data_IF_034955200358
#
_entry.id   IF_034955200358
#
_cell.length_a   1.000
_cell.length_b   1.000
_cell.length_c   1.000
_cell.angle_alpha   90.00
_cell.angle_beta   90.00
_cell.angle_gamma   90.00
#
_symmetry.space_group_name_H-M   'P 1'
#
loop_
_entity.id
_entity.type
_entity.pdbx_description
1 polymer ?
#
# COMPACT_ATOMS: atom_id res chain seq x y z
N UNK A 1 75.85 -39.97 -6.95
CA UNK A 1 75.59 -39.30 -8.30
C UNK A 1 73.95 -39.69 -8.04
N UNK A 2 73.47 -38.73 -8.04
CA UNK A 2 72.03 -38.44 -7.62
C UNK A 2 71.26 -37.80 -9.01
N UNK A 3 70.72 -38.42 -9.62
CA UNK A 3 70.11 -37.51 -10.85
C UNK A 3 69.04 -36.78 -10.27
N UNK A 4 69.02 -35.47 -10.42
CA UNK A 4 67.50 -34.47 -10.31
C UNK A 4 66.57 -34.76 -11.60
N UNK A 5 65.51 -35.27 -11.81
CA UNK A 5 64.27 -35.12 -12.49
C UNK A 5 63.40 -33.68 -12.58
N UNK A 6 64.18 -32.38 -13.65
CA UNK A 6 62.97 -31.18 -13.45
C UNK A 6 61.61 -31.52 -13.80
N UNK A 7 60.75 -31.40 -13.73
CA UNK A 7 59.57 -31.34 -13.69
C UNK A 7 59.42 -30.14 -14.61
N UNK A 8 59.41 -29.22 -15.78
CA UNK A 8 59.08 -28.51 -16.65
C UNK A 8 57.12 -27.87 -16.57
N UNK A 9 56.67 -27.12 -15.61
CA UNK A 9 55.66 -26.80 -15.47
C UNK A 9 55.26 -26.28 -16.82
N UNK A 10 53.99 -26.77 -17.52
CA UNK A 10 53.33 -25.89 -18.70
C UNK A 10 52.94 -24.38 -18.44
N UNK A 11 53.36 -23.01 -19.33
CA UNK A 11 52.79 -22.06 -18.76
C UNK A 11 51.20 -21.97 -18.44
N UNK A 12 50.64 -21.37 -17.52
CA UNK A 12 49.09 -21.08 -16.98
C UNK A 12 48.48 -20.22 -18.30
N UNK A 13 48.70 -19.79 -19.35
CA UNK A 13 48.15 -19.35 -20.58
C UNK A 13 47.65 -20.70 -21.64
N UNK A 14 48.00 -22.01 -21.69
CA UNK A 14 47.97 -22.76 -22.25
C UNK A 14 46.75 -23.69 -22.04
N UNK A 15 46.32 -23.49 -20.52
CA UNK A 15 44.71 -23.77 -20.11
C UNK A 15 43.69 -22.83 -20.78
N UNK A 16 43.84 -21.50 -20.87
CA UNK A 16 43.08 -20.36 -20.55
C UNK A 16 42.58 -20.68 -22.62
N UNK A 17 43.44 -21.04 -23.57
CA UNK A 17 43.12 -21.04 -25.05
C UNK A 17 42.55 -22.82 -25.14
N UNK A 18 42.39 -23.19 -24.20
CA UNK A 18 41.26 -24.79 -24.31
C UNK A 18 39.76 -24.69 -23.74
N UNK A 19 39.77 -23.53 -22.81
CA UNK A 19 38.57 -23.51 -22.18
C UNK A 19 37.66 -22.50 -22.91
N UNK A 20 38.65 -21.08 -23.95
CA UNK A 20 38.06 -20.95 -24.70
C UNK A 20 36.71 -21.20 -25.91
N UNK A 21 37.69 -22.99 -26.65
CA UNK A 21 37.61 -23.20 -27.91
C UNK A 21 36.25 -24.35 -27.60
N UNK A 22 35.50 -24.43 -26.08
CA UNK A 22 35.00 -25.22 -25.43
C UNK A 22 33.18 -24.59 -25.77
N UNK A 23 33.31 -23.01 -25.18
CA UNK A 23 31.90 -22.32 -25.40
C UNK A 23 30.88 -22.24 -26.80
N UNK A 24 31.39 -22.28 -27.65
CA UNK A 24 30.54 -21.89 -28.96
C UNK A 24 29.77 -23.16 -29.31
N UNK A 25 30.61 -24.71 -28.98
CA UNK A 25 29.45 -25.91 -28.79
C UNK A 25 28.61 -26.37 -28.28
N UNK A 26 28.88 -25.75 -26.83
CA UNK A 26 27.59 -25.85 -25.96
C UNK A 26 25.84 -24.62 -26.71
N UNK A 27 26.54 -24.03 -26.64
CA UNK A 27 25.77 -22.80 -27.35
C UNK A 27 24.85 -23.04 -28.54
N UNK A 28 25.36 -24.00 -29.01
CA UNK A 28 24.70 -24.27 -30.70
C UNK A 28 23.65 -25.41 -30.53
N UNK A 29 24.11 -26.58 -29.34
CA UNK A 29 22.94 -27.68 -29.18
C UNK A 29 21.79 -27.04 -27.97
N UNK A 30 21.84 -26.20 -27.41
CA UNK A 30 20.34 -25.58 -26.07
C UNK A 30 19.54 -24.85 -27.27
N UNK A 31 19.46 -24.43 -29.01
CA UNK A 31 18.85 -23.66 -29.78
C UNK A 31 17.75 -24.66 -30.96
N UNK A 32 18.41 -25.79 -30.55
CA UNK A 32 17.18 -27.22 -31.68
C UNK A 32 16.28 -27.48 -30.98
N UNK A 33 16.15 -27.35 -29.25
CA UNK A 33 15.30 -28.76 -28.97
C UNK A 33 13.75 -27.73 -28.12
N UNK A 34 14.09 -26.31 -28.95
CA UNK A 34 13.06 -25.42 -28.40
C UNK A 34 11.93 -25.00 -29.09
N UNK A 35 11.28 -26.24 -29.49
CA UNK A 35 10.07 -25.92 -30.28
C UNK A 35 8.83 -27.45 -30.21
N UNK A 36 8.39 -27.62 -29.09
CA UNK A 36 7.19 -28.36 -28.72
C UNK A 36 6.13 -27.03 -27.77
N UNK A 37 5.58 -26.31 -28.81
CA UNK A 37 4.59 -25.31 -28.27
C UNK A 37 3.25 -26.24 -26.95
N UNK A 38 3.59 -26.35 -25.86
CA UNK A 38 2.48 -26.62 -24.94
C UNK A 38 1.65 -25.29 -24.48
N UNK A 39 1.27 -25.43 -25.52
CA UNK A 39 -0.56 -24.20 -25.16
C UNK A 39 -0.86 -24.52 -23.63
N UNK A 40 0.12 -23.76 -22.76
CA UNK A 40 -0.31 -23.96 -21.45
C UNK A 40 -2.36 -22.62 -21.50
N UNK A 41 -3.08 -23.59 -21.17
CA UNK A 41 -4.35 -23.34 -20.99
C UNK A 41 -3.98 -21.99 -19.98
N UNK A 42 -4.83 -20.95 -19.57
CA UNK A 42 -4.98 -19.94 -18.84
C UNK A 42 -5.18 -20.44 -17.73
N UNK A 43 -3.95 -20.82 -16.66
CA UNK A 43 -4.51 -21.39 -15.14
C UNK A 43 -5.59 -19.65 -14.89
N UNK A 44 -6.87 -20.62 -15.06
CA UNK A 44 -7.85 -19.60 -14.87
C UNK A 44 -7.27 -19.16 -12.71
N UNK A 45 -7.61 -17.96 -12.48
CA UNK A 45 -7.73 -17.82 -11.08
C UNK A 45 -8.67 -18.26 -10.57
N UNK A 46 -8.62 -19.80 -10.63
CA UNK A 46 -9.52 -20.76 -9.85
C UNK A 46 -9.36 -19.88 -7.93
N UNK A 47 -9.81 -19.04 -7.95
CA UNK A 47 -10.39 -18.77 -6.43
C UNK A 47 -11.36 -19.90 -6.35
N UNK A 48 -10.42 -21.39 -6.17
CA UNK A 48 -11.45 -22.01 -5.48
C UNK A 48 -12.23 -22.44 -4.04
N UNK A 49 -12.70 -21.53 -3.95
CA UNK A 49 -14.03 -21.60 -2.46
C UNK A 49 -14.74 -20.69 -2.73
N UNK A 50 -15.87 -20.61 -1.88
CA UNK A 50 -17.29 -19.95 -1.86
C UNK A 50 -17.13 -18.22 -1.97
N UNK A 51 -17.89 -17.83 -3.25
CA UNK A 51 -17.91 -16.62 -2.88
C UNK A 51 -18.18 -15.41 -1.35
N UNK A 52 -17.45 -14.71 -1.53
CA UNK A 52 -17.02 -14.51 0.15
C UNK A 52 -17.97 -12.94 0.46
N UNK A 53 -19.01 -12.92 0.87
CA UNK A 53 -19.87 -11.84 0.67
C UNK A 53 -20.27 -10.95 2.14
N UNK A 54 -20.56 -10.01 2.15
CA UNK A 54 -21.27 -9.20 3.56
C UNK A 54 -22.44 -8.64 3.19
N UNK A 55 -23.75 -8.15 3.66
CA UNK A 55 -23.57 -9.00 4.10
C UNK A 55 -24.00 -10.84 3.86
N UNK A 56 -24.03 -11.66 4.89
CA UNK A 56 -24.24 -13.00 4.38
C UNK A 56 -25.77 -13.63 3.61
N UNK A 57 -26.39 -13.93 2.72
CA UNK A 57 -27.17 -14.19 2.40
C UNK A 57 -28.19 -15.29 3.40
N UNK A 58 -29.56 -14.55 3.60
CA UNK A 58 -30.24 -14.17 2.64
C UNK A 58 -30.70 -12.36 2.43
N UNK A 59 -29.69 -11.98 3.33
CA UNK A 59 -29.60 -10.66 2.61
C UNK A 59 -28.74 -10.00 1.56
N UNK A 60 -29.10 -8.77 0.91
CA UNK A 60 -28.91 -8.41 -0.30
C UNK A 60 -27.09 -8.32 -0.02
N UNK A 61 -25.67 -8.81 -0.83
CA UNK A 61 -24.46 -8.53 -0.80
C UNK A 61 -24.16 -7.24 -1.14
N UNK A 62 -23.25 -6.57 -0.13
CA UNK A 62 -22.99 -5.03 -0.26
C UNK A 62 -21.17 -4.99 -0.35
N UNK A 63 -20.69 -5.90 0.06
CA UNK A 63 -19.37 -6.08 -0.06
C UNK A 63 -18.59 -7.55 -0.49
N UNK A 64 -18.03 -7.51 -1.00
CA UNK A 64 -17.63 -8.88 -1.84
C UNK A 64 -15.99 -8.63 -1.63
N UNK A 65 -15.67 -10.45 -1.48
CA UNK A 65 -14.05 -10.19 -1.47
C UNK A 65 -13.29 -10.71 -2.99
N UNK A 66 -12.65 -9.73 -3.32
CA UNK A 66 -12.40 -10.33 -4.58
C UNK A 66 -10.91 -10.98 -4.66
N UNK A 67 -9.65 -9.92 -3.57
CA UNK A 67 -8.10 -10.69 -3.99
C UNK A 67 -7.53 -10.43 -2.60
N UNK A 68 -6.32 -10.92 -2.33
CA UNK A 68 -5.16 -10.56 -1.56
C UNK A 68 -3.99 -10.74 -2.49
N UNK A 69 -3.55 -9.53 -1.90
CA UNK A 69 -1.90 -9.10 -2.77
C UNK A 69 -0.80 -9.26 -1.35
N UNK A 70 -0.19 -10.09 -1.50
CA UNK A 70 1.15 -10.20 -0.84
C UNK A 70 2.53 -10.27 -1.34
N UNK A 71 2.66 -10.52 -2.51
CA UNK A 71 3.36 -10.84 -3.54
C UNK A 71 3.42 -10.50 -4.80
N UNK A 72 4.19 -9.99 -5.79
CA UNK A 72 4.07 -9.92 -7.23
C UNK A 72 3.16 -11.09 -8.22
N UNK A 73 3.19 -12.03 -7.45
CA UNK A 73 2.77 -13.88 -7.97
C UNK A 73 1.34 -13.43 -7.88
N UNK A 74 0.98 -13.12 -6.80
CA UNK A 74 -0.73 -12.91 -6.46
C UNK A 74 -1.51 -12.21 -7.50
N UNK A 75 -0.89 -11.25 -8.11
CA UNK A 75 -0.91 -10.12 -9.15
C UNK A 75 -1.24 -10.96 -10.57
N UNK A 76 -0.51 -12.00 -10.74
CA UNK A 76 -0.28 -12.84 -12.20
C UNK A 76 1.44 -11.87 -12.51
N UNK A 77 2.33 -11.15 -12.24
CA UNK A 77 3.20 -10.59 -12.19
C UNK A 77 4.68 -11.41 -12.21
N UNK A 78 4.74 -12.19 -13.01
CA UNK A 78 6.07 -13.25 -13.46
C UNK A 78 7.25 -12.52 -13.55
N UNK A 79 8.10 -13.40 -12.99
CA UNK A 79 9.59 -12.50 -12.73
C UNK A 79 10.07 -12.79 -14.24
N UNK A 80 10.66 -12.28 -15.35
CA UNK A 80 11.35 -12.05 -16.26
C UNK A 80 13.11 -13.58 -16.35
N UNK A 81 12.76 -14.32 -17.68
CA UNK A 81 13.50 -15.32 -17.37
C UNK A 81 14.94 -15.28 -16.86
N UNK A 82 15.30 -13.78 -17.11
CA UNK A 82 17.02 -13.41 -16.82
C UNK A 82 16.95 -12.81 -14.99
N UNK A 83 15.70 -12.42 -14.95
CA UNK A 83 15.97 -12.20 -13.09
C UNK A 83 15.80 -13.77 -12.47
N UNK A 84 15.12 -14.65 -12.78
CA UNK A 84 15.83 -15.94 -12.05
C UNK A 84 16.32 -16.24 -12.27
N UNK A 85 17.56 -16.48 -13.68
CA UNK A 85 18.42 -16.60 -13.42
C UNK A 85 19.55 -15.53 -12.31
N UNK A 86 19.27 -14.66 -12.28
CA UNK A 86 20.56 -13.48 -11.74
C UNK A 86 20.18 -14.38 -9.94
N UNK A 87 18.66 -14.39 -9.64
CA UNK A 87 18.32 -15.10 -8.35
C UNK A 87 19.01 -16.13 -7.71
N UNK A 88 19.42 -16.97 -9.21
CA UNK A 88 19.72 -18.52 -8.71
C UNK A 88 21.34 -18.10 -8.03
N UNK A 89 21.94 -17.53 -9.20
CA UNK A 89 23.40 -17.36 -8.75
C UNK A 89 23.58 -16.06 -7.65
N UNK A 90 22.71 -14.88 -7.18
CA UNK A 90 23.18 -14.07 -6.02
C UNK A 90 22.05 -13.87 -5.33
N UNK A 91 21.27 -15.01 -4.99
CA UNK A 91 20.05 -14.93 -3.89
C UNK A 91 18.77 -14.42 -4.07
N UNK A 92 17.72 -14.67 -3.27
CA UNK A 92 16.27 -14.48 -3.94
C UNK A 92 16.62 -12.55 -3.29
N UNK A 93 15.79 -11.78 -3.76
CA UNK A 93 15.30 -10.61 -3.00
C UNK A 93 14.17 -11.06 -3.04
N UNK A 94 13.67 -10.61 -1.70
CA UNK A 94 12.70 -10.72 -0.72
C UNK A 94 11.30 -9.94 -1.95
N UNK A 95 10.48 -9.59 -2.22
CA UNK A 95 9.29 -9.22 -2.87
C UNK A 95 8.12 -9.49 -2.15
N UNK A 96 8.03 -10.03 -1.27
CA UNK A 96 7.06 -10.02 -0.01
C UNK A 96 6.87 -8.77 0.39
N UNK A 97 5.28 -8.19 0.47
CA UNK A 97 5.12 -7.61 1.94
C UNK A 97 5.28 -8.06 3.00
N UNK A 98 5.51 -7.05 4.25
CA UNK A 98 6.39 -7.77 5.41
C UNK A 98 5.17 -6.91 6.45
N UNK A 99 5.22 -5.85 6.51
CA UNK A 99 4.03 -4.96 7.51
C UNK A 99 3.06 -3.73 6.64
N UNK A 100 2.53 -3.92 5.99
CA UNK A 100 1.86 -3.08 5.48
C UNK A 100 1.21 -1.94 6.30
N UNK A 101 1.25 -0.59 5.71
CA UNK A 101 0.85 0.28 6.55
C UNK A 101 -0.56 0.93 5.66
N UNK A 102 0.07 1.77 4.88
CA UNK A 102 -0.43 3.04 3.86
C UNK A 102 -1.11 1.86 2.42
N UNK A 103 -1.87 2.49 1.38
CA UNK A 103 -2.48 1.96 0.45
C UNK A 103 -3.37 2.64 -0.10
N UNK A 104 -2.89 2.79 -1.64
CA UNK A 104 -3.62 3.79 -2.53
C UNK A 104 -3.05 2.90 -4.00
N UNK A 105 -4.11 3.35 -5.01
CA UNK A 105 -3.85 2.91 -6.41
C UNK A 105 -4.44 3.69 -6.92
N UNK A 106 -3.81 4.17 -8.44
CA UNK A 106 -4.52 4.82 -9.59
C UNK A 106 -5.47 4.23 -10.33
N UNK A 107 -6.45 4.85 -11.01
CA UNK A 107 -7.59 4.78 -12.50
C UNK A 107 -6.80 3.77 -12.85
N UNK A 108 -5.73 3.33 -13.45
CA UNK A 108 -5.07 2.58 -14.50
C UNK A 108 -4.74 0.86 -13.84
N UNK A 109 -4.74 1.49 -12.36
CA UNK A 109 -4.60 -0.34 -11.60
C UNK A 109 -2.87 -0.45 -11.08
N UNK A 110 -2.10 0.57 -11.00
CA UNK A 110 -1.23 0.66 -10.12
C UNK A 110 -1.80 0.59 -8.69
N UNK A 111 -0.79 -0.18 -7.81
CA UNK A 111 -1.54 -0.06 -6.44
C UNK A 111 0.12 0.44 -5.71
N UNK A 112 0.13 0.99 -4.78
CA UNK A 112 1.44 1.70 -4.28
C UNK A 112 0.77 0.81 -2.75
N UNK A 113 2.07 0.64 -1.84
CA UNK A 113 1.82 -0.16 -0.28
C UNK A 113 2.96 0.28 0.33
N UNK A 114 2.99 1.18 1.23
CA UNK A 114 3.74 1.64 2.32
C UNK A 114 4.26 0.07 3.47
N UNK A 115 5.73 -0.39 3.06
CA UNK A 115 5.64 -1.47 4.07
C UNK A 115 6.84 -0.61 4.87
N UNK A 116 6.45 -0.73 6.62
CA UNK A 116 7.04 0.37 7.50
C UNK A 116 8.14 -1.43 8.12
N UNK A 117 7.77 -2.25 7.49
CA UNK A 117 8.99 -3.31 8.46
C UNK A 117 9.90 -3.20 6.85
N UNK A 118 9.89 -3.05 6.27
CA UNK A 118 11.06 -3.50 5.10
C UNK A 118 11.30 -1.81 4.85
N UNK A 119 10.81 -0.63 5.23
CA UNK A 119 11.06 0.71 4.43
C UNK A 119 11.19 1.10 2.99
N UNK A 120 10.14 0.55 2.73
CA UNK A 120 9.60 0.66 1.12
C UNK A 120 8.17 0.86 0.90
N UNK A 121 7.91 1.38 -0.63
CA UNK A 121 6.74 1.18 -0.95
C UNK A 121 6.88 0.58 -2.53
N UNK A 122 6.56 -0.71 -1.87
CA UNK A 122 5.63 -1.57 -3.37
C UNK A 122 5.22 -0.99 -4.26
N UNK A 123 5.58 -1.02 -5.33
CA UNK A 123 4.98 -0.56 -6.82
C UNK A 123 4.16 -1.71 -7.51
N UNK A 124 3.44 -2.61 -7.29
CA UNK A 124 2.49 -3.36 -8.57
C UNK A 124 1.68 -2.85 -9.86
N UNK A 125 2.72 -3.03 -10.49
CA UNK A 125 2.27 -2.14 -11.87
C UNK A 125 1.43 -3.42 -12.53
N UNK A 126 0.05 -3.25 -12.44
CA UNK A 126 -0.86 -4.74 -13.34
C UNK A 126 -0.87 -4.42 -15.25
N UNK A 127 -1.44 -2.74 -15.15
CA UNK A 127 -0.99 -2.74 -16.28
C UNK A 127 0.25 -3.49 -17.67
N UNK A 128 1.23 -3.09 -17.18
CA UNK A 128 2.84 -3.44 -17.84
C UNK A 128 3.11 -4.59 -17.20
N UNK A 129 2.73 -5.17 -16.20
CA UNK A 129 2.94 -6.58 -15.05
C UNK A 129 4.38 -6.27 -14.77
N UNK A 130 4.47 -5.09 -14.55
CA UNK A 130 6.11 -5.10 -13.34
C UNK A 130 5.84 -4.48 -11.84
N UNK A 131 6.76 -5.54 -11.33
CA UNK A 131 6.53 -4.83 -9.59
C UNK A 131 8.28 -4.27 -9.90
N UNK A 132 8.18 -3.04 -9.03
CA UNK A 132 9.41 -2.77 -7.64
C UNK A 132 9.52 -2.20 -6.94
N UNK A 133 10.25 -1.87 -5.59
CA UNK A 133 10.48 -0.76 -4.77
C UNK A 133 10.53 0.23 -4.69
N UNK A 134 9.87 1.20 -4.24
CA UNK A 134 11.12 2.82 -4.11
C UNK A 134 11.22 2.53 -1.84
N UNK A 135 12.62 2.97 -1.91
CA UNK A 135 13.21 2.78 -0.85
C UNK A 135 13.73 3.96 -0.47
N UNK A 136 13.38 5.14 -0.49
CA UNK A 136 13.10 6.85 -0.77
C UNK A 136 13.73 7.70 -1.67
N UNK A 137 14.94 8.48 -1.09
CA UNK A 137 15.39 9.68 -2.18
C UNK A 137 16.95 8.72 -2.85
N UNK A 138 17.42 9.67 -4.06
CA UNK A 138 18.83 9.07 -4.30
C UNK A 138 19.88 8.84 -3.07
N UNK A 139 19.41 10.11 -2.38
CA UNK A 139 20.23 10.48 -0.51
C UNK A 139 20.39 9.87 0.63
N UNK A 140 19.00 9.50 0.40
CA UNK A 140 18.37 8.91 1.87
C UNK A 140 16.96 8.15 1.70
N UNK A 141 17.41 7.04 2.55
CA UNK A 141 16.24 5.81 2.68
C UNK A 141 14.97 6.14 3.42
N UNK A 142 14.09 5.42 3.60
CA UNK A 142 13.28 5.76 3.87
C UNK A 142 12.87 4.84 5.72
N UNK A 143 12.72 5.72 6.75
CA UNK A 143 12.91 5.36 7.87
C UNK A 143 11.63 4.53 8.45
N UNK A 144 10.60 5.33 8.50
CA UNK A 144 9.26 4.60 9.30
C UNK A 144 8.09 5.00 8.04
N UNK A 145 7.73 4.42 6.50
CA UNK A 145 7.09 5.23 5.83
C UNK A 145 5.79 4.82 6.12
N UNK A 146 4.78 5.38 6.27
CA UNK A 146 3.23 5.35 7.19
C UNK A 146 2.37 5.24 5.67
N UNK A 147 1.90 6.69 5.43
CA UNK A 147 0.44 7.35 4.54
C UNK A 147 1.30 7.27 3.11
N UNK A 148 0.38 7.08 2.26
CA UNK A 148 0.51 6.95 0.74
C UNK A 148 -0.24 7.91 0.15
N UNK A 149 -0.43 8.85 -0.86
CA UNK A 149 -1.57 9.52 -1.52
C UNK A 149 -0.91 9.70 -3.02
N UNK A 150 -1.63 9.92 -4.08
CA UNK A 150 -1.28 9.80 -5.52
C UNK A 150 -2.06 11.85 -5.96
N UNK A 151 -1.30 12.61 -6.07
CA UNK A 151 -1.85 13.61 -6.74
C UNK A 151 -2.84 13.56 -8.23
N UNK A 152 -3.54 14.70 -8.90
CA UNK A 152 -4.08 14.11 -10.27
C UNK A 152 -2.85 13.62 -11.08
N UNK A 153 -1.78 14.40 -11.19
CA UNK A 153 -0.44 13.96 -12.09
C UNK A 153 -0.29 12.62 -11.66
N UNK A 154 -0.68 11.67 -10.81
CA UNK A 154 -0.25 10.39 -10.01
C UNK A 154 0.95 10.47 -9.79
N UNK A 155 1.40 11.54 -9.60
CA UNK A 155 2.66 11.77 -8.59
C UNK A 155 2.47 11.26 -7.05
N UNK A 156 3.15 10.17 -6.19
CA UNK A 156 2.90 9.61 -5.20
C UNK A 156 3.84 10.83 -4.28
N UNK A 157 2.82 11.06 -3.31
CA UNK A 157 3.62 11.71 -1.88
C UNK A 157 3.83 10.23 -1.04
N UNK A 158 4.95 10.15 0.05
CA UNK A 158 4.45 9.40 0.85
C UNK A 158 4.97 9.78 2.36
N UNK A 159 4.53 9.79 3.42
CA UNK A 159 4.65 10.24 5.01
C UNK A 159 5.98 9.41 5.09
N UNK A 160 7.22 9.95 6.05
CA UNK A 160 7.94 9.04 6.75
C UNK A 160 7.81 9.86 8.11
N UNK A 161 7.61 8.99 8.99
CA UNK A 161 7.23 9.39 10.41
C UNK A 161 8.75 9.69 11.05
N UNK A 162 9.77 8.92 11.07
CA UNK A 162 10.67 9.03 11.55
C UNK A 162 11.57 9.95 11.09
N UNK A 163 11.61 10.22 9.80
CA UNK A 163 12.23 11.37 9.08
C UNK A 163 11.72 12.85 8.98
N UNK A 164 10.55 12.83 9.86
CA UNK A 164 9.35 13.74 10.13
C UNK A 164 9.73 14.73 8.33
N UNK A 165 9.08 14.02 7.73
CA UNK A 165 8.91 14.08 6.14
C UNK A 165 7.94 13.92 5.66
N UNK A 166 7.41 14.64 4.69
CA UNK A 166 6.58 14.09 3.12
C UNK A 166 7.75 14.08 2.48
N UNK A 167 7.53 12.81 1.22
CA UNK A 167 8.57 12.80 -0.09
C UNK A 167 7.13 12.54 -1.34
N UNK A 168 7.74 13.44 -2.66
CA UNK A 168 7.07 13.21 -3.57
C UNK A 168 7.89 12.38 -4.28
N UNK A 169 7.14 11.70 -5.18
CA UNK A 169 7.91 10.22 -6.21
C UNK A 169 7.11 10.62 -7.70
N UNK A 170 7.87 10.95 -8.44
CA UNK A 170 7.30 10.56 -9.85
C UNK A 170 6.73 9.06 -9.86
N UNK A 171 6.06 9.23 -11.70
CA UNK A 171 5.50 7.63 -12.34
C UNK A 171 6.46 7.07 -11.87
N UNK A 172 8.02 7.05 -12.20
CA UNK A 172 9.02 6.58 -12.31
C UNK A 172 9.69 5.97 -11.30
N UNK A 173 9.48 6.32 -9.66
CA UNK A 173 9.60 6.47 -8.51
C UNK A 173 10.91 7.18 -8.50
N UNK A 174 11.37 8.42 -9.06
CA UNK A 174 11.93 9.29 -8.66
C UNK A 174 11.54 10.61 -7.88
N UNK A 175 12.43 10.31 -6.76
CA UNK A 175 12.15 11.52 -5.34
C UNK A 175 12.06 13.02 -6.30
N UNK A 176 10.91 13.56 -6.77
CA UNK A 176 11.11 15.48 -6.91
C UNK A 176 11.17 16.36 -6.12
N UNK A 177 10.87 16.13 -4.70
CA UNK A 177 9.68 16.95 -3.99
C UNK A 177 10.30 15.99 -2.17
N UNK A 178 10.67 16.89 -1.15
CA UNK A 178 10.58 16.82 0.08
C UNK A 178 10.45 17.69 0.87
N UNK A 179 9.15 17.59 1.74
CA UNK A 179 8.39 18.62 2.71
C UNK A 179 9.06 18.13 4.09
N UNK A 180 9.30 19.04 4.99
CA UNK A 180 9.57 19.00 5.82
C UNK A 180 9.22 19.84 7.22
N UNK A 181 9.31 21.15 6.54
CA UNK A 181 7.99 22.47 7.41
C UNK A 181 7.01 22.14 8.71
N UNK A 182 7.46 22.29 9.63
CA UNK A 182 6.25 21.92 10.64
C UNK A 182 5.93 20.71 11.10
N UNK A 183 6.52 19.87 10.20
CA UNK A 183 6.09 18.43 10.85
C UNK A 183 6.82 17.68 11.60
N UNK A 184 6.12 16.77 12.61
CA UNK A 184 6.89 16.22 14.11
C UNK A 184 6.84 14.58 13.35
N UNK A 185 5.52 13.94 13.55
CA UNK A 185 5.75 12.26 13.18
C UNK A 185 4.39 13.00 11.78
N UNK A 186 4.45 12.64 11.00
CA UNK A 186 3.92 12.52 9.73
C UNK A 186 3.34 11.40 9.71
N UNK A 187 2.01 10.96 9.67
CA UNK A 187 1.12 9.40 9.47
C UNK A 187 0.47 9.55 7.77
N UNK A 188 -0.83 9.42 8.36
CA UNK A 188 -1.82 9.67 7.24
C UNK A 188 -2.14 11.26 6.47
N UNK A 189 -2.01 10.77 5.16
CA UNK A 189 -1.94 12.02 4.18
C UNK A 189 -3.27 11.38 2.74
N UNK A 190 -3.96 12.96 2.85
CA UNK A 190 -4.70 12.93 1.19
C UNK A 190 -4.53 13.89 0.43
N UNK A 191 -4.86 13.49 -0.48
CA UNK A 191 -4.59 15.12 -1.89
C UNK A 191 -5.88 15.16 -2.09
N UNK A 192 -6.46 16.69 -1.77
CA UNK A 192 -7.69 17.21 -2.08
C UNK A 192 -7.73 17.39 -3.52
N UNK A 193 -8.03 17.14 -4.36
CA UNK A 193 -8.19 17.27 -6.53
C UNK A 193 -9.31 18.57 -5.65
N UNK A 194 -10.31 19.26 -5.05
CA UNK A 194 -10.89 20.09 -5.48
C UNK A 194 -10.03 21.44 -5.11
N UNK A 195 -9.23 21.84 -4.44
CA UNK A 195 -8.29 22.70 -3.74
C UNK A 195 -6.55 22.66 -4.21
N UNK A 196 -6.70 21.34 -4.51
CA UNK A 196 -5.20 21.13 -5.45
C UNK A 196 -4.07 21.08 -3.86
N UNK A 197 -4.30 20.64 -2.59
CA UNK A 197 -3.80 20.85 -1.69
C UNK A 197 -3.37 19.30 -1.28
N UNK A 198 -2.42 18.79 -0.45
CA UNK A 198 -1.76 18.04 0.64
C UNK A 198 -2.00 18.22 2.05
N UNK A 199 -2.93 17.49 2.00
CA UNK A 199 -3.43 16.91 4.01
C UNK A 199 -2.77 16.30 4.64
N UNK A 200 -1.82 16.48 5.74
CA UNK A 200 -1.01 15.56 6.12
C UNK A 200 -1.49 15.71 7.82
N UNK A 201 -1.82 14.51 8.32
CA UNK A 201 -1.96 14.34 9.90
C UNK A 201 -0.48 14.10 10.32
N UNK A 202 -0.39 15.16 11.53
CA UNK A 202 0.64 14.97 12.32
C UNK A 202 0.65 14.40 13.73
N UNK A 203 0.89 13.00 13.93
CA UNK A 203 0.63 12.75 15.17
C UNK A 203 0.87 13.08 16.24
N UNK A 204 2.30 13.71 16.72
CA UNK A 204 2.48 14.21 17.63
C UNK A 204 2.19 15.72 18.09
N UNK A 205 1.81 16.53 16.97
CA UNK A 205 1.24 17.90 17.02
C UNK A 205 -0.38 18.09 17.21
N UNK A 206 -0.61 16.94 16.95
CA UNK A 206 -2.46 16.36 16.93
C UNK A 206 -3.34 17.81 15.97
N UNK A 207 -2.47 17.81 14.82
CA UNK A 207 -2.83 18.70 13.80
C UNK A 207 -3.06 18.11 12.13
N UNK A 208 -3.54 18.76 11.61
CA UNK A 208 -3.49 18.36 9.97
C UNK A 208 -2.82 19.52 9.37
N UNK A 209 -1.56 19.86 9.05
CA UNK A 209 -1.23 20.53 8.17
C UNK A 209 -1.05 20.58 6.35
N UNK A 210 -1.48 21.47 6.07
CA UNK A 210 -2.19 21.85 4.69
C UNK A 210 -1.30 22.21 3.76
N UNK A 211 -0.55 21.75 2.98
CA UNK A 211 0.79 22.29 2.11
C UNK A 211 0.31 22.44 0.50
N UNK A 212 0.74 23.34 -0.07
CA UNK A 212 0.77 23.36 -1.35
C UNK A 212 1.47 22.08 -2.57
N UNK A 213 1.55 21.53 -3.63
CA UNK A 213 2.60 21.17 -4.03
C UNK A 213 3.76 21.19 -4.33
N UNK A 214 4.73 22.46 -3.84
CA UNK A 214 5.22 22.69 -4.06
C UNK A 214 6.39 22.47 -2.85
N UNK A 215 5.64 22.07 -1.66
CA UNK A 215 5.67 22.05 -0.25
C UNK A 215 5.68 22.68 0.86
N UNK A 216 4.99 24.48 0.37
CA UNK A 216 4.91 25.68 0.93
C UNK A 216 3.75 25.13 1.86
N UNK A 217 3.97 25.16 3.65
CA UNK A 217 2.79 25.24 4.60
C UNK A 217 1.88 26.45 3.70
N UNK A 218 0.57 26.57 3.98
CA UNK A 218 -0.36 26.71 3.85
C UNK A 218 -1.38 27.29 4.70
N UNK A 219 -1.82 26.49 5.69
CA UNK A 219 -2.51 26.32 7.11
C UNK A 219 -2.72 25.13 7.63
N UNK A 220 -3.00 25.65 9.06
CA UNK A 220 -3.30 24.03 9.80
C UNK A 220 -4.16 24.23 10.75
N UNK A 221 -4.99 22.95 10.79
CA UNK A 221 -5.97 23.22 12.02
C UNK A 221 -5.72 21.66 13.08
N UNK A 222 -6.55 21.89 13.74
CA UNK A 222 -6.45 20.87 15.13
C UNK A 222 -5.89 21.55 16.33
N UNK A 223 -4.83 20.75 16.82
CA UNK A 223 -4.64 20.79 17.79
C UNK A 223 -5.11 20.09 18.76
N UNK A 224 -4.21 19.90 20.30
CA UNK A 224 -4.66 18.47 21.16
C UNK A 224 -5.95 19.12 22.29
N UNK A 225 -7.03 18.36 21.86
CA UNK A 225 -7.63 18.07 22.79
C UNK A 225 -9.11 17.42 22.38
N UNK A 226 -9.97 17.30 23.66
CA UNK A 226 -11.05 16.50 23.42
C UNK A 226 -12.40 17.27 22.77
N UNK A 227 -12.17 18.34 22.89
CA UNK A 227 -13.40 19.36 22.40
C UNK A 227 -13.98 19.50 20.76
N UNK A 228 -14.50 19.56 20.38
CA UNK A 228 -15.02 20.15 18.84
C UNK A 228 -14.08 20.79 18.31
N UNK A 229 -13.57 20.31 16.64
CA UNK A 229 -12.18 20.70 16.03
C UNK A 229 -10.68 20.67 16.89
N UNK A 230 -10.69 19.66 18.00
CA UNK A 230 -9.67 19.81 18.76
C UNK A 230 -9.30 18.06 18.43
N UNK A 231 -8.31 17.27 18.30
CA UNK A 231 -8.06 16.29 17.89
C UNK A 231 -6.94 15.41 19.17
N UNK A 232 -6.73 14.34 19.30
CA UNK A 232 -6.49 13.33 20.12
C UNK A 232 -5.52 12.14 19.61
N UNK A 233 -4.00 12.35 18.98
CA UNK A 233 -3.45 11.35 18.65
C UNK A 233 -4.41 10.53 16.97
N UNK A 234 -4.63 11.52 15.88
CA UNK A 234 -4.82 11.70 15.00
C UNK A 234 -4.02 10.15 13.84
N UNK A 235 -4.66 9.81 13.04
CA UNK A 235 -4.23 8.26 12.62
C UNK A 235 -4.29 8.41 11.03
N UNK A 236 -5.11 8.75 10.64
CA UNK A 236 -5.51 8.66 9.23
C UNK A 236 -6.59 9.76 8.62
N UNK A 237 -6.60 10.22 7.46
CA UNK A 237 -7.40 11.04 6.93
C UNK A 237 -7.70 10.39 5.26
N UNK A 238 -9.05 10.76 4.76
CA UNK A 238 -9.62 10.80 4.23
C UNK A 238 -10.29 11.80 3.30
N UNK A 239 -10.24 12.16 2.32
CA UNK A 239 -10.72 13.57 1.75
C UNK A 239 -12.48 13.17 0.76
N UNK A 240 -13.50 13.76 0.32
CA UNK A 240 -14.80 13.15 -0.55
C UNK A 240 -14.46 14.14 -1.61
N UNK A 241 -15.48 13.56 -2.70
CA UNK A 241 -15.27 14.26 -3.91
C UNK A 241 -15.67 15.76 -4.19
N UNK A 242 -16.30 15.63 -2.64
CA UNK A 242 -16.88 17.31 -2.53
C UNK A 242 -15.28 17.92 -1.58
N UNK A 243 -14.52 17.81 -1.62
CA UNK A 243 -13.29 17.72 -0.82
C UNK A 243 -13.56 17.95 0.50
N UNK A 244 -14.43 17.55 1.36
CA UNK A 244 -14.60 17.53 2.97
C UNK A 244 -13.54 16.61 3.37
N UNK A 245 -12.93 16.84 5.02
CA UNK A 245 -12.06 16.19 5.10
C UNK A 245 -12.41 15.41 6.37
N UNK A 246 -12.14 14.20 6.18
CA UNK A 246 -12.49 13.01 7.64
C UNK A 246 -11.38 12.67 8.10
N UNK A 247 -11.28 12.59 9.66
CA UNK A 247 -9.80 12.40 10.69
C UNK A 247 -10.33 10.95 11.34
N UNK A 248 -9.59 10.09 11.48
CA UNK A 248 -9.52 9.24 12.19
C UNK A 248 -8.97 9.88 13.71
N UNK A 249 -9.53 10.31 14.57
CA UNK A 249 -9.32 11.04 16.05
C UNK A 249 -9.44 9.71 17.33
N UNK A 250 -8.10 9.10 17.02
CA UNK A 250 -8.24 8.20 17.56
C UNK A 250 -7.93 7.74 18.74
N UNK A 251 -7.62 8.79 19.69
CA UNK A 251 -7.78 9.03 21.29
C UNK A 251 -8.91 9.38 21.61
N UNK A 252 -9.55 9.85 20.53
CA UNK A 252 -11.04 10.30 20.85
C UNK A 252 -12.27 9.71 20.80
N UNK A 253 -11.36 8.62 20.03
CA UNK A 253 -12.81 7.59 19.68
C UNK A 253 -13.66 7.60 18.62
N UNK A 254 -13.55 8.76 17.59
CA UNK A 254 -14.75 9.35 16.71
C UNK A 254 -13.74 9.82 15.65
N UNK A 255 -14.38 9.37 14.62
CA UNK A 255 -14.03 10.60 13.50
C UNK A 255 -14.59 12.08 13.40
N UNK A 256 -14.06 12.87 13.26
CA UNK A 256 -14.57 14.06 13.06
C UNK A 256 -14.44 14.64 10.72
N UNK A 257 -15.23 15.43 11.25
CA UNK A 257 -15.26 16.10 9.13
C UNK A 257 -15.01 17.54 9.21
N UNK A 258 -14.34 18.07 8.42
CA UNK A 258 -13.93 19.60 8.41
C UNK A 258 -14.26 19.68 6.80
N UNK A 259 -14.21 21.39 6.73
CA UNK A 259 -13.96 22.04 5.59
C UNK A 259 -12.96 21.92 4.99
N UNK A 260 -12.72 21.70 3.76
CA UNK A 260 -11.38 22.01 2.93
C UNK A 260 -10.61 23.14 3.15
N UNK A 261 -11.50 23.97 4.19
CA UNK A 261 -10.81 24.98 4.87
C UNK A 261 -10.27 24.69 6.54
N UNK A 262 -10.34 23.69 6.81
CA UNK A 262 -10.45 23.45 8.25
C UNK A 262 -11.57 23.74 9.16
N UNK A 263 -12.35 24.25 8.32
CA UNK A 263 -13.64 24.75 9.19
C UNK A 263 -14.48 23.20 9.67
N UNK A 264 -14.80 23.11 11.21
CA UNK A 264 -15.47 22.12 11.86
C UNK A 264 -16.77 21.78 10.81
N UNK A 265 -16.90 20.35 10.63
CA UNK A 265 -18.60 20.70 10.55
C UNK A 265 -19.15 19.67 11.27
N UNK A 266 -18.67 17.97 11.68
CA UNK A 266 -19.18 17.24 12.38
C UNK A 266 -18.70 16.52 13.04
N UNK A 267 -18.82 15.51 13.88
CA UNK A 267 -18.22 14.17 14.15
C UNK A 267 -19.59 13.27 14.12
N UNK A 268 -18.92 11.90 14.77
CA UNK A 268 -19.38 10.72 14.89
C UNK A 268 -18.26 9.90 15.56
N UNK A 269 -18.78 8.74 16.25
CA UNK A 269 -18.23 7.74 17.42
C UNK A 269 -18.21 7.90 18.50
N UNK A 270 -17.77 6.76 19.22
CA UNK A 270 -17.77 6.94 20.56
C UNK A 270 -16.74 5.44 21.18
N UNK A 271 -16.15 5.71 22.41
CA UNK A 271 -15.76 4.78 22.70
C UNK A 271 -16.51 3.61 23.35
N UNK A 272 -16.49 2.19 23.12
CA UNK A 272 -17.46 1.58 23.44
C UNK A 272 -17.01 0.01 22.58
N UNK A 273 -18.03 -1.26 23.08
CA UNK A 273 -17.81 -2.40 22.72
C UNK A 273 -18.98 -2.97 21.90
N UNK A 274 -20.13 -2.01 21.81
CA UNK A 274 -21.37 -2.23 20.98
C UNK A 274 -20.48 -1.93 18.99
N UNK A 275 -21.40 -3.18 18.35
CA UNK A 275 -21.14 -2.94 16.86
C UNK A 275 -21.08 -1.37 16.72
N UNK A 276 -20.45 -1.04 15.86
CA UNK A 276 -20.31 0.42 15.26
C UNK A 276 -19.52 1.45 16.44
N UNK A 277 -19.33 0.88 17.79
CA UNK A 277 -18.70 1.79 18.97
C UNK A 277 -17.23 1.62 18.51
N UNK A 278 -16.35 2.65 18.55
CA UNK A 278 -14.65 2.64 18.02
C UNK A 278 -14.07 2.52 19.48
N UNK A 279 -13.13 2.02 19.44
CA UNK A 279 -12.16 1.59 20.27
C UNK A 279 -10.96 1.72 19.65
N UNK A 280 -10.90 1.71 18.64
CA UNK A 280 -9.59 1.92 17.79
C UNK A 280 -9.47 2.11 16.76
N UNK A 281 -9.71 3.50 15.96
CA UNK A 281 -10.12 3.62 14.65
C UNK A 281 -8.84 4.27 14.17
N UNK A 282 -8.26 3.77 12.79
CA UNK A 282 -7.35 3.82 12.22
C UNK A 282 -7.60 4.29 10.53
N UNK A 283 -7.05 3.34 9.82
CA UNK A 283 -7.64 3.88 8.46
C UNK A 283 -8.92 4.25 7.83
N UNK A 284 -9.01 5.25 7.20
CA UNK A 284 -10.58 5.81 7.04
C UNK A 284 -10.76 5.36 5.26
N UNK A 285 -11.30 5.55 4.52
CA UNK A 285 -11.76 5.83 3.26
C UNK A 285 -12.80 5.83 2.62
N UNK A 286 -13.39 6.48 1.58
CA UNK A 286 -14.96 7.02 1.06
C UNK A 286 -15.09 6.17 -0.17
N UNK A 287 -15.88 5.39 -0.05
CA UNK A 287 -16.93 5.17 -1.60
C UNK A 287 -17.16 6.43 -2.38
N UNK A 288 -17.92 6.20 -3.43
CA UNK A 288 -18.53 7.24 -4.57
C UNK A 288 -19.94 7.40 -4.23
N UNK A 289 -20.18 6.45 -3.24
CA UNK A 289 -21.80 7.04 -2.32
C UNK A 289 -21.71 8.13 -1.54
N UNK A 290 -20.63 7.66 -1.10
CA UNK A 290 -20.17 8.80 0.82
C UNK A 290 -19.90 7.69 2.06
N UNK A 291 -20.41 6.60 1.74
CA UNK A 291 -19.94 6.15 3.04
C UNK A 291 -18.60 5.82 3.36
N UNK A 292 -18.56 5.83 4.52
CA UNK A 292 -17.70 5.77 5.26
C UNK A 292 -16.85 4.84 5.97
N UNK A 293 -16.00 4.15 5.47
CA UNK A 293 -14.99 3.10 6.20
C UNK A 293 -13.96 3.05 6.64
N UNK A 294 -14.09 2.49 7.77
CA UNK A 294 -13.14 2.72 9.00
C UNK A 294 -12.68 1.38 9.56
N UNK A 295 -11.03 1.19 9.57
CA UNK A 295 -10.41 0.33 10.10
C UNK A 295 -11.06 0.31 11.58
N UNK A 296 -11.71 -0.75 12.18
CA UNK A 296 -11.38 -0.54 13.76
C UNK A 296 -10.37 -1.83 14.38
N UNK A 297 -9.30 -1.50 14.84
CA UNK A 297 -7.80 -2.03 14.97
C UNK A 297 -7.81 -2.97 16.39
N UNK A 298 -8.66 -2.52 17.26
CA UNK A 298 -9.20 -3.55 18.38
C UNK A 298 -9.90 -5.03 17.64
N UNK A 299 -10.92 -5.04 16.84
CA UNK A 299 -11.70 -6.23 16.91
C UNK A 299 -11.20 -6.78 15.62
N UNK A 300 -10.07 -5.67 14.54
CA UNK A 300 -9.69 -6.18 13.13
C UNK A 300 -11.08 -6.47 12.41
N UNK A 301 -12.34 -5.41 12.20
CA UNK A 301 -13.32 -5.23 11.30
C UNK A 301 -13.12 -4.09 10.74
N UNK A 302 -13.92 -3.82 9.67
CA UNK A 302 -14.13 -2.61 8.63
C UNK A 302 -15.59 -2.22 8.90
N UNK A 303 -15.92 -1.06 10.14
CA UNK A 303 -17.00 -0.59 9.88
C UNK A 303 -17.80 0.75 8.59
N UNK A 304 -18.33 0.52 7.77
CA UNK A 304 -19.42 1.38 6.96
C UNK A 304 -20.14 2.13 7.61
N UNK A 305 -19.99 3.73 7.69
CA UNK A 305 -21.39 4.22 8.12
C UNK A 305 -21.58 5.19 7.06
N UNK A 306 -22.74 5.79 7.35
CA UNK A 306 -23.49 6.55 6.37
C UNK A 306 -22.59 8.20 6.23
N UNK A 307 -23.21 9.21 5.58
CA UNK A 307 -22.58 10.37 5.93
C UNK A 307 -22.97 11.52 7.17
N UNK A 308 -23.99 10.75 8.41
CA UNK A 308 -24.62 10.78 9.23
C UNK A 308 -23.95 10.56 10.66
N UNK A 309 -22.96 9.28 9.94
CA UNK A 309 -21.95 8.35 11.33
C UNK A 309 -23.20 7.64 11.56
N UNK A 310 -24.07 7.02 10.77
CA UNK A 310 -24.85 5.80 11.63
C UNK A 310 -24.10 4.64 10.87
N UNK A 311 -24.15 3.37 11.13
CA UNK A 311 -23.10 2.18 10.99
C UNK A 311 -24.62 1.48 10.04
N UNK A 312 -23.85 1.38 9.13
CA UNK A 312 -24.52 0.39 7.66
C UNK A 312 -24.41 -0.89 7.72
N UNK A 313 -22.88 -1.90 7.86
CA UNK A 313 -22.56 -2.62 7.90
C UNK A 313 -21.27 -2.85 8.46
N UNK A 314 -20.94 -4.06 8.93
CA UNK A 314 -19.92 -4.48 9.59
C UNK A 314 -19.01 -5.56 9.04
N UNK A 315 -17.95 -5.92 8.28
CA UNK A 315 -17.43 -7.04 7.58
C UNK A 315 -16.25 -7.03 8.01
N UNK A 316 -15.20 -8.29 7.98
CA UNK A 316 -14.37 -8.96 8.02
C UNK A 316 -14.25 -9.76 10.04
N UNK A 317 -13.28 -10.22 10.29
CA UNK A 317 -13.14 -10.79 11.52
C UNK A 317 -11.86 -11.19 11.82
N UNK A 318 -11.58 -10.97 13.41
CA UNK A 318 -10.22 -11.95 13.69
C UNK A 318 -9.79 -12.90 12.80
N UNK A 319 -8.87 -13.09 12.30
CA UNK A 319 -8.07 -14.35 11.69
C UNK A 319 -6.82 -13.57 10.57
N UNK A 320 -6.68 -15.68 9.89
CA UNK A 320 -5.96 -14.94 9.02
C UNK A 320 -6.20 -15.31 7.44
N UNK A 321 -7.67 -15.66 7.53
CA UNK A 321 -8.43 -16.03 6.55
C UNK A 321 -8.66 -15.36 5.48
N UNK A 322 -9.35 -15.79 4.25
CA UNK A 322 -10.06 -14.79 3.64
C UNK A 322 -11.15 -13.74 4.58
N UNK A 323 -11.22 -12.83 4.21
CA UNK A 323 -11.89 -11.52 4.74
C UNK A 323 -11.61 -11.72 6.23
N UNK A 324 -10.13 -12.05 6.90
CA UNK A 324 -9.95 -12.19 7.94
C UNK A 324 -8.87 -11.00 8.12
N UNK A 325 -8.84 -10.66 9.39
CA UNK A 325 -7.68 -9.00 9.52
C UNK A 325 -6.80 -9.59 10.80
N UNK A 326 -5.86 -9.35 10.65
CA UNK A 326 -4.53 -8.97 12.26
C UNK A 326 -4.21 -8.07 12.14
N UNK A 327 -4.38 -7.35 12.85
CA UNK A 327 -4.09 -5.50 12.97
C UNK A 327 -4.34 -4.90 11.71
N UNK A 328 -5.65 -4.62 11.02
CA UNK A 328 -5.51 -3.96 10.11
C UNK A 328 -5.05 -2.61 10.48
N UNK A 329 -4.35 -1.80 9.04
CA UNK A 329 -4.20 -0.53 9.75
C UNK A 329 -4.85 0.43 8.82
N UNK A 330 -4.12 0.33 7.19
CA UNK A 330 -4.45 1.37 6.28
C UNK A 330 -6.02 1.18 5.17
N UNK A 331 -6.97 1.80 4.95
CA UNK A 331 -7.65 1.85 3.76
C UNK A 331 -7.80 2.72 2.93
N UNK A 332 -8.30 2.38 1.87
CA UNK A 332 -8.44 3.20 0.46
C UNK A 332 -9.10 2.57 -0.26
N UNK A 333 -10.28 3.46 -0.51
CA UNK A 333 -11.29 3.15 -1.59
C UNK A 333 -10.87 3.68 -2.80
N UNK A 334 -11.05 2.91 -4.33
CA UNK A 334 -10.43 3.40 -5.45
C UNK A 334 -11.78 4.48 -6.03
N UNK A 335 -11.71 5.01 -7.18
CA UNK A 335 -12.78 4.98 -8.39
C UNK A 335 -13.94 4.23 -8.31
N UNK A 336 -13.51 3.16 -8.65
CA UNK A 336 -14.47 1.77 -9.07
C UNK A 336 -14.88 1.21 -7.91
N UNK A 337 -14.74 1.52 -6.65
CA UNK A 337 -15.32 1.54 -5.34
C UNK A 337 -14.80 -0.03 -5.27
N UNK A 338 -13.40 -0.21 -5.25
CA UNK A 338 -12.36 -1.13 -4.83
C UNK A 338 -11.82 -0.87 -3.36
N UNK A 339 -12.11 -1.45 -2.42
CA UNK A 339 -11.39 -1.21 -1.35
C UNK A 339 -10.05 -2.40 -0.80
N UNK A 340 -9.33 -1.34 -0.24
CA UNK A 340 -7.74 -1.89 -0.02
C UNK A 340 -7.84 -1.65 1.44
N UNK A 341 -7.46 -2.79 1.73
CA UNK A 341 -7.37 -2.67 3.67
C UNK A 341 -5.67 -3.57 3.61
N UNK A 342 -4.88 -2.57 4.76
CA UNK A 342 -3.52 -3.11 4.98
C UNK A 342 -3.82 -3.98 5.77
N UNK A 343 -3.89 -4.99 5.94
CA UNK A 343 -3.75 -6.00 6.72
C UNK A 343 -2.25 -6.65 7.19
N UNK A 344 -1.83 -6.14 8.06
CA UNK A 344 -0.56 -5.58 8.28
C UNK A 344 0.16 -6.64 9.28
N UNK A 345 -0.33 -7.70 9.87
CA UNK A 345 0.17 -8.59 10.75
C UNK A 345 0.24 -9.81 9.80
N UNK A 346 -0.87 -9.95 8.81
CA UNK A 346 -0.86 -11.26 7.90
C UNK A 346 -0.62 -10.65 6.50
N UNK A 347 0.71 -9.65 6.80
CA UNK A 347 1.70 -9.40 5.91
C UNK A 347 0.89 -9.32 4.13
N UNK A 348 0.06 -8.64 4.47
CA UNK A 348 -0.70 -8.37 2.84
C UNK A 348 -1.96 -7.40 2.72
N UNK A 349 -2.12 -7.22 1.47
CA UNK A 349 -3.45 -5.99 1.28
C UNK A 349 -4.25 -6.77 0.71
N UNK A 350 -5.14 -6.76 1.35
CA UNK A 350 -7.27 -7.63 0.87
C UNK A 350 -7.90 -6.62 -0.05
N UNK A 351 -8.43 -7.14 -0.77
CA UNK A 351 -9.05 -6.21 -1.92
C UNK A 351 -10.35 -6.74 -1.88
N UNK A 352 -11.21 -5.82 -1.58
CA UNK A 352 -13.27 -5.74 -1.99
C UNK A 352 -13.58 -5.45 -3.04
N UNK A 353 -14.97 -5.00 -3.23
CA UNK A 353 -15.65 -4.52 -4.37
C UNK A 353 -16.54 -3.77 -3.34
N UNK A 354 -17.44 -2.82 -3.30
CA UNK A 354 -18.55 -2.50 -2.87
C UNK A 354 -19.83 -2.77 -4.03
N UNK A 355 -20.67 -3.01 -3.72
CA UNK A 355 -21.99 -3.90 -4.62
C UNK A 355 -23.14 -2.94 -4.49
N UNK A 356 -22.62 -1.93 -5.95
CA UNK A 356 -24.18 -1.11 -6.21
C UNK A 356 -25.43 -1.98 -5.80
N UNK A 357 -26.72 -1.18 -5.26
CA UNK A 357 -27.69 -1.93 -5.30
C UNK A 357 -28.03 -2.00 -6.84
N UNK A 358 -28.87 -3.09 -7.27
CA UNK A 358 -29.30 -3.02 -8.59
C UNK A 358 -28.67 -2.31 -10.03
N UNK A 359 -27.45 -2.56 -10.04
CA UNK A 359 -26.61 -2.17 -11.30
C UNK A 359 -25.23 -3.32 -11.48
#
# INVERSE_FOLDING_TARGET
MTTLHVYKSLPQWALYRKMLQLIPTCFLLALVLGCAGSQGIPKELSAAGPILVWPLPPEDPRIQYVSSVASPEDLGISKGFFRKVFEFFFGKTEERIQQPYGVTADSDGRIYIADSALRVVHVFDMPEQKYWSIRGTNREEFQFPLGVTLDRERRLYVSDAERQAVIGFDRGGNAFATITEGLQRPAGLAFNATNNLLYVVDVIRHEVLVYDLKGKLMFTFGGRGAEQARLNFPTNIAIDREGRVYISDAMNFRVQIFQSDGTFISNFGRLGDAVGDLARPKGIGIDSDGHIYLVEGLYDVVNIFDRDGQLLLTFGSAGVGRGEFWLATGIFVDAKDRIYVADSYNSRVQIFQYLHNGR
#
